data_IF_776063834309
#
_entry.id   IF_776063834309
#
_cell.length_a   1.000
_cell.length_b   1.000
_cell.length_c   1.000
_cell.angle_alpha   90.00
_cell.angle_beta   90.00
_cell.angle_gamma   90.00
#
_symmetry.space_group_name_H-M   'P 1'
#
loop_
_entity.id
_entity.type
_entity.pdbx_description
1 polymer ?
#
# COMPACT_ATOMS: atom_id res chain seq x y z
N UNK A 1 -43.70 -34.43 -23.57
CA UNK A 1 -44.55 -34.79 -21.91
C UNK A 1 -44.57 -33.69 -20.91
N UNK A 2 -45.24 -32.88 -21.20
CA UNK A 2 -46.80 -32.57 -20.46
C UNK A 2 -46.86 -32.69 -18.61
N UNK A 3 -46.92 -31.72 -18.03
CA UNK A 3 -47.64 -31.74 -16.64
C UNK A 3 -47.35 -31.75 -15.42
N UNK A 4 -46.95 -31.13 -14.40
CA UNK A 4 -48.84 -30.24 -13.84
C UNK A 4 -48.14 -29.99 -12.28
N UNK A 5 -48.82 -28.63 -12.16
CA UNK A 5 -49.11 -27.62 -11.65
C UNK A 5 -49.86 -27.94 -10.37
N UNK A 6 -49.32 -28.25 -8.84
CA UNK A 6 -50.60 -27.82 -7.91
C UNK A 6 -50.21 -26.76 -6.53
N UNK A 7 -51.28 -26.17 -6.92
CA UNK A 7 -51.43 -24.68 -6.20
C UNK A 7 -52.59 -25.51 -4.74
N UNK A 8 -51.39 -25.00 -3.43
CA UNK A 8 -52.27 -25.17 -2.35
C UNK A 8 -52.35 -24.36 -1.70
N UNK A 9 -53.42 -23.30 -1.05
CA UNK A 9 -53.59 -22.57 -0.26
C UNK A 9 -54.23 -23.14 0.95
N UNK A 10 -53.08 -22.81 2.85
CA UNK A 10 -54.19 -22.59 3.95
C UNK A 10 -53.46 -21.34 4.31
N UNK A 11 -55.10 -21.13 5.16
CA UNK A 11 -55.22 -19.84 6.11
C UNK A 11 -54.82 -19.52 7.25
N UNK A 12 -53.89 -18.97 7.46
CA UNK A 12 -54.56 -18.15 9.10
C UNK A 12 -54.47 -18.15 10.18
N UNK A 13 -53.44 -18.11 10.42
CA UNK A 13 -53.80 -18.29 12.40
C UNK A 13 -53.23 -16.65 12.96
N UNK A 14 -53.51 -15.27 13.42
CA UNK A 14 -52.59 -14.43 14.13
C UNK A 14 -52.06 -14.70 15.55
N UNK A 15 -50.87 -14.57 15.90
CA UNK A 15 -50.25 -13.81 17.29
C UNK A 15 -49.40 -13.05 17.30
N UNK A 16 -50.04 -11.69 18.02
CA UNK A 16 -49.23 -10.56 17.75
C UNK A 16 -47.75 -11.17 19.26
N UNK A 17 -46.75 -10.64 18.44
CA UNK A 17 -45.84 -10.48 19.55
C UNK A 17 -45.13 -9.53 19.00
N UNK A 18 -44.97 -8.95 20.53
CA UNK A 18 -44.76 -7.39 20.64
C UNK A 18 -42.85 -7.40 20.29
N UNK A 19 -42.11 -7.23 19.43
CA UNK A 19 -40.72 -7.34 19.21
C UNK A 19 -40.12 -6.13 19.48
N UNK A 20 -39.39 -6.19 20.56
CA UNK A 20 -38.32 -4.85 21.07
C UNK A 20 -38.04 -4.23 19.42
N UNK A 21 -38.07 -3.51 19.30
CA UNK A 21 -37.04 -2.31 18.13
C UNK A 21 -36.18 -2.03 18.73
N UNK A 22 -34.39 -3.48 19.06
CA UNK A 22 -33.20 -2.54 19.04
C UNK A 22 -33.05 -1.74 17.25
N UNK A 23 -32.90 -0.46 17.80
CA UNK A 23 -32.67 0.97 17.01
C UNK A 23 -30.57 0.67 17.01
N UNK A 24 -30.25 -0.43 16.11
CA UNK A 24 -29.45 -0.40 15.54
C UNK A 24 -29.01 0.75 14.68
N UNK A 25 -27.86 1.63 15.09
CA UNK A 25 -27.38 2.42 14.82
C UNK A 25 -26.50 1.75 13.55
N UNK A 26 -27.18 1.86 12.19
CA UNK A 26 -26.20 1.61 11.15
C UNK A 26 -25.14 2.82 10.56
N UNK A 27 -24.47 2.82 11.06
CA UNK A 27 -23.23 4.19 10.32
C UNK A 27 -23.32 3.72 8.95
N UNK A 28 -24.03 4.37 8.00
CA UNK A 28 -24.27 4.26 6.59
C UNK A 28 -22.48 5.16 6.32
N UNK A 29 -21.63 4.39 6.24
CA UNK A 29 -20.22 4.87 5.10
C UNK A 29 -20.79 5.16 4.03
N UNK A 30 -20.70 6.54 3.83
CA UNK A 30 -21.52 6.91 2.52
C UNK A 30 -20.09 6.71 1.19
N UNK A 31 -20.06 6.18 0.91
CA UNK A 31 -18.75 5.78 -0.52
C UNK A 31 -19.21 7.38 -1.25
N UNK A 32 -18.40 8.13 -1.01
CA UNK A 32 -18.69 9.18 -2.31
C UNK A 32 -17.46 8.59 -3.02
N UNK A 33 -18.00 8.67 -4.61
CA UNK A 33 -16.98 8.04 -5.75
C UNK A 33 -16.13 9.09 -5.68
N UNK A 34 -14.96 8.63 -5.34
CA UNK A 34 -13.47 9.85 -5.27
C UNK A 34 -13.17 9.29 -6.62
N UNK A 35 -12.56 9.99 -7.47
CA UNK A 35 -11.87 10.28 -8.87
C UNK A 35 -11.51 8.81 -8.98
N UNK A 36 -11.22 8.42 -10.16
CA UNK A 36 -10.61 6.99 -10.44
C UNK A 36 -9.54 6.42 -10.01
N UNK A 37 -9.52 6.25 -8.78
CA UNK A 37 -7.98 5.31 -8.35
C UNK A 37 -8.81 3.87 -8.81
N UNK A 38 -7.61 2.79 -8.85
CA UNK A 38 -7.76 1.60 -8.74
C UNK A 38 -7.70 0.66 -7.67
N UNK A 39 -7.53 1.83 -6.55
CA UNK A 39 -7.54 1.18 -5.48
C UNK A 39 -8.72 1.70 -4.29
N UNK A 40 -9.19 0.99 -3.32
CA UNK A 40 -9.96 1.21 -2.21
C UNK A 40 -9.93 2.62 -1.62
N UNK A 41 -10.95 3.06 -1.49
CA UNK A 41 -10.77 4.47 -1.19
C UNK A 41 -11.84 4.58 0.50
N UNK A 42 -11.15 4.98 1.61
CA UNK A 42 -12.39 5.26 2.76
C UNK A 42 -11.75 6.47 2.91
N UNK A 43 -13.18 7.63 3.59
CA UNK A 43 -12.85 8.58 4.45
C UNK A 43 -13.30 8.31 5.75
N UNK A 44 -12.91 8.72 6.54
CA UNK A 44 -12.73 8.81 7.76
C UNK A 44 -13.24 10.07 8.51
N UNK A 45 -14.30 9.98 8.86
CA UNK A 45 -15.19 11.85 9.42
C UNK A 45 -14.39 12.08 10.54
N UNK A 46 -13.67 11.16 10.93
CA UNK A 46 -12.92 11.16 12.49
C UNK A 46 -11.89 12.11 12.38
N UNK A 47 -10.79 12.04 11.75
CA UNK A 47 -9.52 12.62 11.12
C UNK A 47 -9.66 13.79 10.25
N UNK A 48 -10.83 13.68 9.14
CA UNK A 48 -11.35 14.43 7.91
C UNK A 48 -10.14 13.62 6.76
N UNK A 49 -9.77 12.74 6.90
CA UNK A 49 -8.65 12.31 6.04
C UNK A 49 -9.24 10.94 5.25
N UNK A 50 -9.26 11.19 4.06
CA UNK A 50 -9.15 9.76 3.21
C UNK A 50 -7.53 9.06 2.76
N UNK A 51 -8.46 7.66 3.25
CA UNK A 51 -7.24 7.29 3.20
C UNK A 51 -7.55 6.07 1.93
N UNK A 52 -6.70 5.66 0.73
CA UNK A 52 -6.84 5.24 -0.87
C UNK A 52 -5.63 4.04 -0.44
N UNK A 53 -6.24 2.68 -0.19
CA UNK A 53 -5.62 1.65 -0.35
C UNK A 53 -5.14 0.75 -1.38
N UNK A 54 -3.98 0.71 -2.28
CA UNK A 54 -3.31 -0.34 -3.17
C UNK A 54 -2.76 -1.49 -3.08
N UNK A 55 -3.36 -2.67 -3.62
CA UNK A 55 -3.09 -4.25 -3.26
C UNK A 55 -1.86 -4.65 -4.56
N UNK A 56 -1.77 -5.21 -4.23
CA UNK A 56 -0.11 -5.91 -5.37
C UNK A 56 -1.89 -6.66 -6.44
N UNK A 57 -1.59 -6.36 -7.22
CA UNK A 57 -2.10 -6.49 -8.60
C UNK A 57 -1.28 -7.10 -9.76
N UNK A 58 -0.13 -7.19 -9.51
CA UNK A 58 0.73 -7.76 -10.92
C UNK A 58 1.09 -6.67 -12.27
N UNK A 59 0.02 -5.48 -12.12
CA UNK A 59 0.26 -4.88 -12.97
C UNK A 59 0.27 -3.08 -12.22
N UNK A 60 0.43 -2.25 -13.26
CA UNK A 60 0.75 -1.00 -12.95
C UNK A 60 -0.66 -0.71 -12.23
N UNK A 61 -0.91 0.59 -11.30
CA UNK A 61 -2.43 1.01 -10.57
C UNK A 61 -2.06 2.49 -11.07
N UNK A 62 -3.43 3.39 -10.78
CA UNK A 62 -3.65 4.48 -11.13
C UNK A 62 -3.90 5.64 -9.36
N UNK A 63 -3.56 6.98 -9.01
CA UNK A 63 -4.26 7.20 -8.12
C UNK A 63 -4.04 8.99 -8.74
N UNK A 64 -5.33 9.37 -9.21
CA UNK A 64 -5.68 10.87 -9.23
C UNK A 64 -5.60 11.54 -8.08
N UNK A 65 -4.86 12.69 -8.18
CA UNK A 65 -4.44 13.36 -7.29
C UNK A 65 -5.82 14.49 -6.94
N UNK A 66 -6.76 14.20 -6.28
CA UNK A 66 -7.84 15.56 -5.90
C UNK A 66 -7.57 16.70 -6.23
N UNK A 67 -8.67 17.58 -6.66
CA UNK A 67 -7.75 19.09 -7.24
C UNK A 67 -7.82 20.40 -6.17
N UNK A 68 -8.01 19.60 -4.91
CA UNK A 68 -7.45 21.10 -4.08
C UNK A 68 -6.55 19.94 -3.14
N UNK A 69 -5.56 19.13 -3.54
CA UNK A 69 -4.95 18.27 -2.78
C UNK A 69 -3.48 18.24 -3.07
N UNK A 70 -2.58 19.25 -2.56
CA UNK A 70 -1.21 19.13 -2.55
C UNK A 70 -0.23 18.59 -2.26
N UNK A 71 -0.60 17.34 -0.78
CA UNK A 71 0.51 16.98 -0.38
C UNK A 71 -0.34 15.47 -0.07
N UNK A 72 0.39 14.69 0.17
CA UNK A 72 -0.12 13.34 0.05
C UNK A 72 0.98 12.62 1.43
N UNK A 73 0.17 12.36 2.33
CA UNK A 73 1.25 11.26 3.26
C UNK A 73 1.04 9.52 2.70
N UNK A 74 2.15 8.99 2.43
CA UNK A 74 2.42 7.81 1.50
C UNK A 74 2.70 6.61 2.73
N UNK A 75 2.44 5.49 2.85
CA UNK A 75 3.22 3.98 3.18
C UNK A 75 3.07 3.15 2.25
N UNK A 76 4.28 2.90 2.43
CA UNK A 76 4.52 1.49 1.19
C UNK A 76 5.39 0.08 1.71
N UNK A 77 4.92 -0.95 1.07
CA UNK A 77 5.42 -1.62 1.66
C UNK A 77 6.03 -2.73 0.59
N UNK A 78 7.48 -3.15 0.53
CA UNK A 78 7.62 -4.11 -0.64
C UNK A 78 7.64 -5.76 -0.29
N UNK A 79 7.82 -6.44 -1.15
CA UNK A 79 7.35 -7.91 -0.65
C UNK A 79 8.83 -8.81 -0.26
N UNK A 80 8.39 -9.24 0.46
CA UNK A 80 9.44 -10.95 0.78
C UNK A 80 9.83 -11.46 -0.14
N UNK A 81 11.41 -11.20 -0.27
CA UNK A 81 11.73 -12.74 -1.27
C UNK A 81 11.07 -14.08 -0.82
N UNK A 82 10.86 -15.19 -1.74
CA UNK A 82 10.86 -16.34 -1.73
C UNK A 82 12.05 -16.81 -0.87
N UNK A 83 11.46 -18.34 -0.16
CA UNK A 83 12.37 -19.17 0.31
C UNK A 83 12.89 -20.11 -0.46
N UNK A 84 13.52 -20.92 -0.54
CA UNK A 84 14.34 -21.37 -1.21
C UNK A 84 13.46 -23.38 -1.40
N UNK A 85 13.48 -23.59 -2.70
CA UNK A 85 11.98 -24.78 -3.06
C UNK A 85 12.76 -25.84 -2.06
N UNK A 86 13.81 -26.31 -1.47
CA UNK A 86 13.64 -27.46 -0.28
C UNK A 86 13.70 -27.03 0.89
N UNK A 87 13.20 -25.66 0.78
CA UNK A 87 13.12 -25.34 1.99
C UNK A 87 14.34 -24.79 3.22
N UNK A 88 15.32 -24.80 2.72
CA UNK A 88 17.06 -24.85 3.00
C UNK A 88 17.34 -23.62 3.67
N UNK A 89 16.78 -22.31 2.56
CA UNK A 89 16.90 -20.90 2.59
C UNK A 89 15.89 -20.65 2.97
N UNK A 90 15.55 -19.35 3.88
CA UNK A 90 14.69 -18.18 3.57
C UNK A 90 14.99 -17.00 2.90
N UNK A 91 13.68 -16.67 2.33
CA UNK A 91 13.97 -15.28 1.58
C UNK A 91 14.11 -14.09 2.68
N UNK A 92 14.30 -12.99 1.76
CA UNK A 92 14.51 -11.57 3.21
C UNK A 92 13.20 -10.85 3.15
N UNK A 93 13.09 -10.15 4.40
CA UNK A 93 11.67 -9.24 4.44
C UNK A 93 11.98 -8.28 3.61
N UNK A 94 10.62 -7.52 3.08
CA UNK A 94 10.87 -6.15 2.20
C UNK A 94 10.73 -5.32 3.76
N UNK A 95 10.33 -4.00 2.43
CA UNK A 95 10.74 -2.67 3.88
C UNK A 95 9.48 -2.18 4.12
N UNK A 96 9.11 -1.12 4.71
CA UNK A 96 8.15 -0.56 5.09
C UNK A 96 8.84 1.21 4.95
N UNK A 97 8.58 1.83 4.52
CA UNK A 97 8.85 3.14 3.88
C UNK A 97 7.69 4.11 4.36
N UNK A 98 7.97 5.17 4.84
CA UNK A 98 7.00 6.68 4.69
C UNK A 98 7.53 7.50 3.91
N UNK A 99 6.73 8.51 3.58
CA UNK A 99 6.85 10.06 3.34
C UNK A 99 5.69 10.96 3.04
N UNK A 100 6.04 12.25 3.26
CA UNK A 100 5.22 13.40 2.53
C UNK A 100 5.42 13.53 0.73
N UNK A 101 4.64 13.19 0.50
CA UNK A 101 5.07 14.04 -1.10
C UNK A 101 4.10 15.07 -1.45
N UNK A 102 4.98 16.17 -1.99
CA UNK A 102 4.24 17.01 -2.57
C UNK A 102 3.58 16.86 -4.16
N UNK A 103 2.66 17.14 -4.60
CA UNK A 103 1.92 16.78 -5.67
C UNK A 103 1.27 17.82 -6.29
N UNK A 104 0.91 17.63 -7.91
CA UNK A 104 0.06 19.21 -8.20
C UNK A 104 -1.63 18.78 -8.52
N UNK A 105 -2.01 19.25 -8.06
CA UNK A 105 -3.85 18.75 -8.02
C UNK A 105 -4.13 19.09 -9.86
N UNK A 106 -5.31 17.39 -9.15
CA UNK A 106 -5.45 16.75 -10.77
C UNK A 106 -4.54 16.17 -11.36
N UNK A 107 -3.11 15.45 -11.30
CA UNK A 107 -2.49 14.96 -11.87
C UNK A 107 -2.39 13.63 -12.06
N UNK A 108 -2.28 12.91 -12.21
CA UNK A 108 -2.22 11.08 -12.31
C UNK A 108 -0.92 10.93 -11.26
N UNK A 109 -0.88 10.01 -10.67
CA UNK A 109 0.14 9.32 -10.29
C UNK A 109 0.44 7.35 -10.46
N UNK A 110 1.36 7.07 -10.65
CA UNK A 110 1.54 5.46 -11.01
C UNK A 110 1.60 4.93 -9.89
N UNK A 111 1.42 3.74 -9.43
CA UNK A 111 1.21 3.33 -8.03
C UNK A 111 1.50 1.66 -8.42
N UNK A 112 2.88 1.27 -8.14
CA UNK A 112 3.50 0.09 -8.81
C UNK A 112 3.66 -0.76 -7.08
N UNK A 113 2.62 -1.81 -6.69
CA UNK A 113 2.49 -2.28 -5.60
C UNK A 113 3.14 -3.90 -5.59
N UNK A 114 4.49 -3.97 -5.58
CA UNK A 114 5.38 -4.77 -5.30
C UNK A 114 4.82 -6.38 -5.00
N UNK A 115 5.26 -7.57 -6.19
CA UNK A 115 4.25 -8.69 -6.23
C UNK A 115 5.22 -9.58 -5.10
N UNK A 116 4.95 -10.80 -4.48
CA UNK A 116 6.08 -11.30 -4.43
C UNK A 116 5.84 -12.71 -5.06
N UNK A 117 7.34 -13.20 -5.22
CA UNK A 117 8.01 -14.27 -5.98
C UNK A 117 6.76 -15.40 -6.60
N UNK A 118 6.39 -15.87 -7.86
CA UNK A 118 5.61 -16.44 -8.43
C UNK A 118 6.47 -17.90 -8.39
N UNK A 119 6.25 -19.11 -8.57
CA UNK A 119 6.48 -20.06 -8.93
C UNK A 119 7.21 -20.89 -7.53
N UNK A 120 6.14 -21.49 -6.78
CA UNK A 120 6.37 -22.08 -5.21
C UNK A 120 7.11 -23.29 -5.01
N UNK A 121 7.21 -24.17 -5.91
CA UNK A 121 8.11 -25.27 -6.02
C UNK A 121 9.07 -25.32 -7.05
N UNK A 122 10.14 -23.91 -7.07
CA UNK A 122 11.32 -24.38 -7.94
C UNK A 122 12.15 -25.07 -7.87
N UNK A 123 11.66 -26.16 -8.52
CA UNK A 123 12.80 -27.34 -9.09
C UNK A 123 13.59 -26.63 -9.82
N UNK A 124 14.69 -27.71 -9.69
CA UNK A 124 15.95 -27.54 -10.50
C UNK A 124 15.59 -26.93 -12.12
N UNK A 125 14.55 -27.30 -12.35
CA UNK A 125 14.02 -27.29 -14.07
C UNK A 125 13.28 -26.04 -13.91
N UNK A 126 12.75 -25.52 -13.26
CA UNK A 126 11.29 -24.28 -13.24
C UNK A 126 12.13 -22.69 -13.07
N UNK A 127 11.98 -22.21 -13.87
CA UNK A 127 12.60 -20.21 -13.42
C UNK A 127 11.19 -20.08 -12.09
N UNK A 128 11.79 -19.88 -11.09
CA UNK A 128 10.98 -19.01 -10.50
C UNK A 128 11.25 -17.31 -10.67
N UNK A 129 9.71 -17.05 -11.26
CA UNK A 129 9.82 -15.71 -11.58
C UNK A 129 10.08 -14.56 -10.35
N UNK A 130 11.02 -13.69 -10.26
CA UNK A 130 10.73 -12.21 -9.19
C UNK A 130 9.40 -11.70 -9.35
N UNK A 131 9.44 -10.73 -8.06
CA UNK A 131 8.34 -10.56 -7.68
C UNK A 131 7.62 -9.33 -8.87
N UNK A 132 6.61 -8.61 -8.90
CA UNK A 132 6.65 -7.71 -9.79
C UNK A 132 6.99 -6.61 -9.17
N UNK A 133 7.48 -5.81 -9.92
CA UNK A 133 8.42 -4.13 -9.78
C UNK A 133 9.22 -4.67 -9.45
N UNK A 134 10.27 -5.68 -9.94
CA UNK A 134 11.82 -5.77 -10.25
C UNK A 134 12.14 -6.47 -9.04
N UNK A 135 12.21 -7.48 -8.79
CA UNK A 135 12.35 -9.13 -8.18
C UNK A 135 13.35 -9.33 -9.04
N UNK A 136 14.33 -10.08 -8.67
CA UNK A 136 15.57 -10.94 -9.28
C UNK A 136 14.37 -12.03 -9.33
N UNK A 137 14.80 -12.93 -10.91
CA UNK A 137 14.33 -14.64 -10.48
C UNK A 137 15.02 -15.47 -10.15
N UNK A 138 15.19 -16.69 -10.17
CA UNK A 138 16.08 -17.49 -9.43
C UNK A 138 15.47 -18.78 -10.31
N UNK A 139 16.71 -19.83 -10.20
CA UNK A 139 16.58 -21.60 -10.63
C UNK A 139 16.71 -21.91 -9.64
N UNK A 140 15.62 -22.65 -9.43
CA UNK A 140 15.77 -23.85 -7.62
C UNK A 140 16.09 -23.16 -6.41
N UNK A 141 16.53 -21.62 -6.61
CA UNK A 141 16.27 -21.18 -5.25
C UNK A 141 15.14 -20.06 -5.15
N UNK A 142 14.81 -19.14 -4.39
CA UNK A 142 13.29 -18.53 -4.49
C UNK A 142 13.83 -17.00 -4.88
N UNK A 143 12.64 -16.82 -5.32
CA UNK A 143 13.16 -15.93 -6.13
C UNK A 143 12.98 -14.45 -5.28
N UNK A 144 13.43 -13.03 -5.80
CA UNK A 144 13.86 -11.82 -4.85
C UNK A 144 12.07 -11.27 -5.02
N UNK A 145 11.85 -10.57 -4.05
CA UNK A 145 10.78 -9.55 -3.83
C UNK A 145 10.69 -8.37 -4.55
N UNK A 146 9.35 -7.75 -4.96
CA UNK A 146 8.98 -6.62 -5.75
C UNK A 146 9.79 -5.38 -5.28
N UNK A 147 9.61 -4.36 -5.30
CA UNK A 147 9.38 -3.64 -4.99
C UNK A 147 7.79 -2.73 -4.96
N UNK A 148 7.62 -1.66 -4.13
CA UNK A 148 6.43 -0.62 -4.08
C UNK A 148 6.39 0.51 -4.38
N UNK A 149 6.28 1.69 -4.93
CA UNK A 149 6.24 2.60 -5.25
C UNK A 149 5.54 3.37 -5.46
N UNK A 150 5.48 4.87 -5.86
CA UNK A 150 4.57 5.90 -6.13
C UNK A 150 5.63 6.84 -7.38
N UNK A 151 5.04 6.93 -8.27
CA UNK A 151 6.01 7.52 -9.61
C UNK A 151 5.08 8.90 -10.30
N UNK A 152 5.56 9.71 -11.00
CA UNK A 152 5.04 10.37 -12.05
C UNK A 152 4.71 10.40 -13.31
N UNK A 153 5.63 9.10 -13.93
CA UNK A 153 5.37 8.59 -15.35
C UNK A 153 5.30 7.38 -15.20
N UNK A 154 4.26 6.70 -15.92
CA UNK A 154 3.90 5.52 -16.34
C UNK A 154 4.78 4.51 -16.66
N UNK A 155 4.49 3.28 -16.49
CA UNK A 155 5.23 2.00 -17.49
C UNK A 155 5.63 2.54 -18.68
N UNK A 156 4.54 2.52 -19.68
CA UNK A 156 4.74 3.22 -20.67
C UNK A 156 6.07 3.81 -21.19
N UNK A 157 6.05 4.28 -20.68
CA UNK A 157 7.31 5.68 -20.85
C UNK A 157 8.87 4.33 -20.25
N UNK A 158 9.73 4.09 -20.96
CA UNK A 158 10.36 2.95 -20.64
C UNK A 158 11.35 3.69 -20.49
N UNK A 159 12.48 4.73 -20.57
CA UNK A 159 12.96 5.57 -20.88
C UNK A 159 13.29 6.33 -19.50
N UNK A 160 12.44 6.99 -18.80
CA UNK A 160 12.66 8.32 -17.92
C UNK A 160 10.91 7.71 -16.36
N UNK A 161 10.43 6.35 -16.35
CA UNK A 161 9.32 5.98 -15.78
C UNK A 161 10.58 5.37 -14.66
N UNK A 162 11.50 4.82 -14.47
CA UNK A 162 12.06 4.39 -13.23
C UNK A 162 13.02 5.63 -12.51
N UNK A 163 12.87 6.77 -12.59
CA UNK A 163 13.69 8.13 -12.41
C UNK A 163 12.97 8.60 -11.90
N UNK A 164 11.38 8.76 -12.02
CA UNK A 164 10.10 9.44 -11.57
C UNK A 164 9.87 8.87 -10.14
N UNK A 165 10.47 8.11 -10.21
CA UNK A 165 9.88 7.82 -8.02
C UNK A 165 10.41 8.65 -7.35
N UNK A 166 9.29 8.47 -6.65
CA UNK A 166 8.61 9.76 -5.53
C UNK A 166 9.28 9.01 -3.85
N UNK A 167 8.56 7.49 -3.72
CA UNK A 167 8.56 7.06 -2.95
C UNK A 167 9.31 5.49 -3.01
N UNK A 168 9.84 4.73 -2.61
CA UNK A 168 10.04 3.07 -3.08
C UNK A 168 10.57 2.72 -1.58
N UNK A 169 9.57 1.41 -1.35
CA UNK A 169 9.93 0.74 -0.45
C UNK A 169 10.74 -0.59 -0.96
N UNK A 170 11.80 -1.14 -0.48
CA UNK A 170 12.09 -2.29 -1.30
C UNK A 170 12.33 -3.51 -0.91
N UNK A 171 12.16 -4.50 -1.65
CA UNK A 171 11.64 -6.02 -1.72
C UNK A 171 13.05 -6.69 -1.01
N UNK A 172 13.09 -7.79 -0.58
CA UNK A 172 14.05 -8.73 0.20
C UNK A 172 14.46 -9.65 -1.12
N UNK A 173 15.95 -10.18 -0.74
CA UNK A 173 16.48 -10.87 -1.64
C UNK A 173 15.77 -12.28 -1.30
N UNK A 174 15.70 -13.31 -2.04
CA UNK A 174 15.41 -14.60 -2.33
C UNK A 174 16.14 -15.75 -1.92
N UNK A 175 16.10 -16.84 -1.04
CA UNK A 175 16.99 -17.86 0.10
C UNK A 175 17.84 -18.73 -1.46
N UNK A 176 18.78 -19.01 -0.91
CA UNK A 176 19.77 -19.95 -2.16
C UNK A 176 19.19 -21.54 -1.96
N UNK A 177 18.86 -22.30 -2.87
CA UNK A 177 18.91 -23.30 -2.22
C UNK A 177 19.94 -24.53 -2.12
N UNK A 178 19.75 -25.67 -1.94
CA UNK A 178 21.04 -26.65 -1.16
C UNK A 178 21.37 -27.63 -2.37
N UNK A 179 22.06 -27.99 -2.76
CA UNK A 179 22.84 -29.50 -3.35
C UNK A 179 23.01 -30.37 -3.34
N UNK A 180 24.06 -30.18 -1.60
CA UNK A 180 24.46 -31.69 -1.54
C UNK A 180 24.90 -31.13 0.12
N UNK A 181 24.60 -30.18 1.09
CA UNK A 181 24.82 -30.21 2.13
C UNK A 181 23.98 -31.06 3.39
N UNK A 182 24.66 -31.85 4.05
CA UNK A 182 24.24 -33.21 5.06
C UNK A 182 23.47 -32.47 6.05
N UNK A 183 23.72 -31.15 6.47
CA UNK A 183 23.03 -30.16 7.44
C UNK A 183 22.31 -29.19 7.15
N UNK A 184 22.15 -29.41 5.50
CA UNK A 184 21.05 -28.13 4.94
C UNK A 184 20.92 -26.73 5.42
N UNK A 185 21.66 -26.44 4.49
CA UNK A 185 20.97 -24.52 4.04
C UNK A 185 22.20 -23.98 2.88
N UNK A 186 21.19 -23.90 2.44
CA UNK A 186 21.36 -22.48 1.08
C UNK A 186 21.57 -21.21 2.12
N UNK A 187 22.32 -20.20 1.57
CA UNK A 187 22.04 -18.81 2.26
C UNK A 187 21.27 -18.18 2.44
N UNK A 188 20.21 -17.81 3.21
CA UNK A 188 19.22 -17.06 3.57
C UNK A 188 19.36 -15.68 2.48
N UNK A 189 17.86 -14.95 2.01
CA UNK A 189 17.97 -13.75 1.35
C UNK A 189 18.09 -12.56 2.31
N UNK A 190 18.79 -11.60 1.65
CA UNK A 190 18.84 -10.19 2.58
C UNK A 190 17.51 -9.50 2.88
N UNK A 191 17.21 -8.90 3.67
CA UNK A 191 16.25 -8.30 4.06
C UNK A 191 16.51 -7.01 3.10
N UNK A 192 15.65 -6.25 2.93
CA UNK A 192 15.56 -4.93 1.96
C UNK A 192 16.85 -3.84 2.69
N UNK A 193 17.91 -3.63 2.10
CA UNK A 193 19.14 -2.92 2.69
C UNK A 193 20.50 -4.10 3.28
N UNK A 194 19.95 -4.97 3.62
CA UNK A 194 21.24 -6.33 3.65
C UNK A 194 21.20 -7.57 2.53
N UNK A 195 22.56 -7.53 2.67
CA UNK A 195 23.03 -8.66 2.11
C UNK A 195 22.57 -10.31 2.09
N UNK A 196 22.14 -10.59 1.40
CA UNK A 196 22.31 -12.26 1.36
C UNK A 196 23.11 -13.13 1.95
N UNK A 197 23.12 -14.32 2.43
CA UNK A 197 23.91 -14.78 3.18
C UNK A 197 24.54 -15.78 2.48
N UNK A 198 25.61 -16.43 2.74
CA UNK A 198 26.30 -17.42 2.13
C UNK A 198 25.92 -18.67 2.27
N UNK A 199 25.88 -19.79 1.41
CA UNK A 199 25.72 -21.03 1.80
C UNK A 199 26.50 -21.86 2.31
N UNK A 200 26.26 -23.06 2.69
CA UNK A 200 27.05 -23.49 3.35
C UNK A 200 28.35 -24.72 2.75
N UNK A 201 29.24 -25.13 3.64
CA UNK A 201 30.06 -25.60 2.96
C UNK A 201 31.18 -25.41 2.15
N UNK A 202 31.64 -23.94 2.22
CA UNK A 202 32.28 -23.02 1.57
C UNK A 202 31.57 -22.92 -0.45
N UNK A 203 30.33 -22.57 0.34
CA UNK A 203 29.39 -22.51 -0.99
C UNK A 203 29.06 -21.07 -1.69
N UNK A 204 28.22 -21.01 -2.21
CA UNK A 204 28.11 -19.55 -3.34
C UNK A 204 27.89 -18.57 -2.01
N UNK A 205 28.36 -17.08 -2.27
CA UNK A 205 28.19 -16.22 -1.35
C UNK A 205 26.92 -15.49 -1.91
N UNK A 206 26.70 -14.76 -0.58
CA UNK A 206 24.98 -14.04 -0.94
C UNK A 206 25.46 -12.64 -1.69
N UNK A 207 24.64 -12.03 -2.54
CA UNK A 207 24.92 -10.79 -2.96
C UNK A 207 24.48 -9.99 -2.21
N UNK A 208 25.21 -8.93 -2.87
CA UNK A 208 25.15 -7.38 -2.16
C UNK A 208 23.71 -6.37 -1.94
N UNK A 209 23.90 -5.67 -1.24
CA UNK A 209 22.41 -5.03 -1.28
C UNK A 209 22.33 -4.48 -2.61
N UNK A 210 21.21 -3.41 -2.50
CA UNK A 210 21.45 -2.62 -3.29
C UNK A 210 21.40 -1.18 -2.46
N UNK A 211 21.91 0.24 -3.18
CA UNK A 211 21.94 1.86 -2.58
C UNK A 211 21.48 2.52 -3.64
N UNK A 212 21.71 3.55 -2.45
CA UNK A 212 21.13 4.74 -3.24
C UNK A 212 21.23 5.20 -4.80
N UNK A 213 22.64 4.40 -5.01
CA UNK A 213 23.29 4.93 -6.00
C UNK A 213 23.54 4.12 -7.21
N UNK A 214 23.58 2.62 -6.71
CA UNK A 214 23.84 1.47 -7.77
C UNK A 214 23.46 -0.11 -7.13
N UNK A 215 22.82 -0.98 -7.82
CA UNK A 215 22.96 -2.19 -8.07
C UNK A 215 23.97 -2.92 -6.70
N UNK A 216 23.64 -3.87 -6.20
CA UNK A 216 24.17 -4.70 -5.42
C UNK A 216 24.81 -5.56 -6.35
N UNK A 217 26.23 -5.93 -6.13
CA UNK A 217 26.81 -6.67 -6.65
C UNK A 217 26.41 -8.22 -6.40
N UNK A 218 26.77 -9.24 -7.59
CA UNK A 218 25.97 -10.48 -7.51
C UNK A 218 27.37 -11.15 -6.91
N UNK A 219 26.60 -12.48 -6.45
CA UNK A 219 27.69 -13.56 -5.17
C UNK A 219 28.03 -14.22 -6.17
N UNK A 220 29.67 -14.87 -5.27
CA UNK A 220 30.23 -15.71 -6.47
C UNK A 220 30.13 -17.10 -5.98
N UNK A 221 30.34 -17.53 -6.86
CA UNK A 221 31.08 -17.60 -8.07
C UNK A 221 29.13 -17.35 -8.88
N UNK A 222 29.36 -16.69 -10.38
CA UNK A 222 28.51 -16.32 -11.11
C UNK A 222 27.02 -15.70 -10.88
N UNK A 223 26.65 -15.20 -9.79
CA UNK A 223 26.14 -14.39 -9.03
C UNK A 223 25.56 -13.21 -10.21
N UNK A 224 24.82 -12.42 -10.41
CA UNK A 224 25.03 -11.24 -11.02
C UNK A 224 24.04 -10.03 -10.49
N UNK A 225 24.67 -8.59 -10.97
CA UNK A 225 24.38 -7.34 -10.08
C UNK A 225 22.84 -7.22 -10.45
N UNK A 226 22.53 -6.54 -9.42
CA UNK A 226 21.17 -5.45 -9.30
C UNK A 226 21.42 -3.91 -10.16
N UNK A 227 20.25 -3.71 -10.68
CA UNK A 227 20.27 -2.87 -11.38
C UNK A 227 19.52 -1.64 -11.32
N UNK A 228 19.14 -0.31 -11.68
CA UNK A 228 18.33 0.26 -11.26
C UNK A 228 16.72 -0.28 -11.30
N UNK A 229 16.06 -0.17 -10.21
CA UNK A 229 14.59 -0.84 -10.17
C UNK A 229 14.35 -2.15 -10.26
N UNK A 230 15.56 -3.06 -10.81
CA UNK A 230 15.85 -4.55 -10.67
C UNK A 230 16.86 -5.36 -10.03
N UNK A 231 16.18 -6.18 -9.09
CA UNK A 231 16.98 -7.15 -8.43
C UNK A 231 18.03 -8.47 -9.40
N UNK A 232 19.42 -8.46 -9.27
CA UNK A 232 20.08 -9.34 -9.76
C UNK A 232 19.14 -10.92 -10.24
N UNK A 233 18.97 -11.69 -11.13
CA UNK A 233 18.36 -12.82 -10.95
C UNK A 233 19.73 -14.06 -11.77
N UNK A 234 19.64 -15.17 -10.84
CA UNK A 234 20.46 -16.36 -10.74
C UNK A 234 19.73 -17.32 -11.84
N UNK A 235 19.99 -17.30 -13.21
CA UNK A 235 19.84 -18.12 -14.41
C UNK A 235 20.20 -19.56 -14.32
N UNK A 236 21.42 -19.98 -13.53
CA UNK A 236 22.08 -21.21 -13.77
C UNK A 236 21.60 -22.34 -12.80
N UNK A 237 21.78 -21.75 -11.52
CA UNK A 237 21.56 -23.15 -10.45
C UNK A 237 20.97 -21.86 -9.53
N UNK A 238 20.69 -22.38 -8.61
CA UNK A 238 20.10 -22.77 -7.07
C UNK A 238 20.18 -20.99 -6.49
N UNK A 239 21.18 -20.36 -6.90
CA UNK A 239 21.26 -18.98 -6.42
C UNK A 239 20.09 -18.08 -6.20
N UNK A 240 20.07 -17.62 -4.79
CA UNK A 240 18.44 -16.48 -4.52
C UNK A 240 18.90 -15.40 -5.70
N UNK A 241 17.33 -15.08 -5.85
CA UNK A 241 17.53 -13.60 -6.97
C UNK A 241 17.41 -12.87 -5.66
N UNK A 242 17.91 -11.30 -6.48
CA UNK A 242 17.68 -10.18 -5.40
C UNK A 242 16.79 -9.33 -5.52
N UNK A 243 16.23 -8.54 -4.36
CA UNK A 243 15.53 -8.00 -4.35
C UNK A 243 15.24 -6.43 -4.99
N UNK A 244 14.06 -6.16 -5.56
CA UNK A 244 14.23 -4.90 -6.30
C UNK A 244 13.61 -3.95 -5.26
N UNK A 245 13.82 -2.75 -6.41
CA UNK A 245 14.09 -1.29 -4.76
C UNK A 245 14.56 -0.37 -5.73
N UNK A 246 14.65 1.24 -5.27
CA UNK A 246 15.24 2.59 -6.02
C UNK A 246 16.93 1.18 -7.15
N UNK A 247 17.80 0.81 -6.27
CA UNK A 247 18.50 -0.36 -6.84
C UNK A 247 18.19 -1.72 -6.33
N UNK A 248 17.79 -2.24 -7.29
CA UNK A 248 17.77 -3.60 -6.41
C UNK A 248 18.99 -4.55 -5.97
N UNK A 249 19.03 -5.30 -5.38
CA UNK A 249 20.31 -6.43 -4.45
C UNK A 249 20.81 -6.90 -5.74
N UNK A 250 21.70 -7.44 -5.91
CA UNK A 250 22.52 -8.73 -6.44
C UNK A 250 22.34 -9.78 -6.53
N UNK A 251 22.13 -11.12 -7.13
CA UNK A 251 21.91 -12.19 -6.95
C UNK A 251 22.61 -13.29 -5.83
N UNK A 252 22.29 -14.43 -5.39
CA UNK A 252 23.21 -15.12 -4.79
C UNK A 252 24.34 -15.74 -6.07
N UNK A 253 25.11 -16.05 -4.88
CA UNK A 253 26.79 -17.21 -5.94
C UNK A 253 26.13 -18.68 -6.27
N UNK A 254 26.38 -19.52 -7.42
CA UNK A 254 25.65 -20.65 -7.13
C UNK A 254 26.94 -21.31 -6.12
N UNK A 255 26.54 -22.58 -6.41
CA UNK A 255 27.56 -23.42 -5.28
C UNK A 255 28.68 -23.95 -5.93
N UNK A 256 29.97 -24.33 -5.62
CA UNK A 256 31.05 -24.53 -5.98
C UNK A 256 30.96 -25.84 -6.51
N UNK A 257 32.30 -26.20 -7.49
CA UNK A 257 32.12 -27.55 -8.32
C UNK A 257 32.39 -28.97 -7.07
N UNK A 258 32.56 -28.52 -6.03
CA UNK A 258 32.97 -29.54 -5.07
C UNK A 258 31.47 -29.76 -4.11
N UNK A 259 30.35 -29.29 -4.41
CA UNK A 259 28.94 -29.38 -3.58
C UNK A 259 29.17 -27.86 -2.54
N UNK A 260 28.15 -27.88 -1.63
CA UNK A 260 27.95 -26.85 -1.09
C UNK A 260 26.24 -26.69 -1.26
N UNK A 261 25.75 -25.86 -0.30
CA UNK A 261 24.68 -24.72 -0.75
C UNK A 261 25.37 -23.37 -1.57
N UNK A 262 23.98 -22.72 -2.57
CA UNK A 262 24.15 -21.31 -3.11
C UNK A 262 23.77 -20.03 -1.94
N UNK A 263 24.19 -19.24 -2.47
CA UNK A 263 24.10 -17.93 -1.74
C UNK A 263 22.70 -17.26 -1.90
N UNK A 264 22.07 -16.56 -0.84
CA UNK A 264 20.73 -16.18 -0.85
C UNK A 264 20.92 -14.84 -1.47
N UNK A 265 20.35 -14.29 -2.46
CA UNK A 265 20.15 -12.30 -3.18
C UNK A 265 20.26 -11.31 -2.13
N UNK A 266 21.02 -10.71 -2.68
CA UNK A 266 20.98 -9.05 -1.74
C UNK A 266 19.40 -8.67 -1.66
N UNK A 267 19.32 -7.80 -0.06
CA UNK A 267 17.62 -6.77 -0.46
C UNK A 267 18.10 -5.30 -1.24
N UNK A 268 16.70 -5.36 -1.42
CA UNK A 268 17.06 -3.66 -2.87
C UNK A 268 17.06 -2.52 -1.65
N UNK A 269 17.47 -1.38 -2.32
CA UNK A 269 17.39 -0.31 -1.54
C UNK A 269 16.11 0.54 -1.72
N UNK A 270 15.81 1.20 -0.68
CA UNK A 270 14.78 2.62 -0.48
C UNK A 270 14.71 3.68 -1.22
N UNK A 271 13.87 4.38 -1.22
CA UNK A 271 13.78 6.11 -1.16
C UNK A 271 12.81 6.29 -0.36
N UNK A 272 12.50 7.08 1.13
CA UNK A 272 11.69 7.95 1.46
C UNK A 272 12.37 7.25 3.34
N UNK A 273 11.68 7.51 4.04
CA UNK A 273 12.04 7.51 5.46
C UNK A 273 11.83 6.11 5.63
N UNK A 274 12.59 5.22 6.21
CA UNK A 274 12.57 3.53 6.40
C UNK A 274 11.74 3.44 8.03
N UNK A 275 10.87 2.84 7.85
CA UNK A 275 10.01 2.31 8.85
C UNK A 275 10.56 1.28 9.80
N UNK A 276 10.05 0.10 9.13
CA UNK A 276 10.78 -1.12 9.55
C UNK A 276 10.68 -1.98 8.62
N UNK A 277 11.15 -3.26 8.94
CA UNK A 277 11.03 -4.54 7.67
C UNK A 277 9.48 -4.79 8.06
N UNK A 278 9.00 -5.59 6.89
CA UNK A 278 7.83 -5.52 6.64
C UNK A 278 7.84 -7.50 6.99
N UNK A 279 6.73 -7.74 8.15
CA UNK A 279 6.64 -9.58 8.49
C UNK A 279 6.46 -10.15 6.94
N UNK A 280 7.16 -11.36 6.95
CA UNK A 280 7.08 -12.21 5.54
C UNK A 280 5.14 -12.75 5.49
N UNK A 281 4.32 -12.65 6.31
CA UNK A 281 3.26 -12.70 6.45
C UNK A 281 2.65 -11.39 5.63
N UNK A 282 3.00 -10.15 6.00
CA UNK A 282 2.23 -9.25 5.72
C UNK A 282 2.40 -9.14 3.94
N UNK A 283 1.19 -8.87 3.27
CA UNK A 283 1.38 -8.74 2.00
C UNK A 283 1.40 -6.99 1.26
N UNK A 284 1.86 -6.92 0.10
CA UNK A 284 2.80 -5.80 -0.10
C UNK A 284 1.40 -4.60 -0.64
N UNK A 285 1.59 -3.40 -0.04
CA UNK A 285 0.50 -2.53 -0.28
C UNK A 285 1.12 -1.39 -0.22
N UNK A 286 0.52 -0.75 -0.84
CA UNK A 286 0.75 1.18 -0.76
C UNK A 286 -0.56 1.83 -0.03
N UNK A 287 -0.29 2.47 0.91
CA UNK A 287 -1.56 3.63 1.25
C UNK A 287 -1.44 4.78 1.06
N UNK A 288 -2.11 5.57 0.46
CA UNK A 288 -1.90 6.96 0.16
C UNK A 288 -3.22 7.74 1.13
N UNK A 289 -2.62 8.28 2.30
CA UNK A 289 -3.77 9.18 2.87
C UNK A 289 -3.59 10.89 2.61
N UNK A 290 -4.69 11.60 2.36
CA UNK A 290 -4.67 13.00 1.90
C UNK A 290 -5.97 13.34 2.76
N UNK A 291 -6.00 14.68 3.06
CA UNK A 291 -6.95 15.22 3.69
C UNK A 291 -7.43 16.37 2.61
N UNK A 292 -9.11 16.29 1.85
CA UNK A 292 -9.25 17.29 1.06
C UNK A 292 -10.60 18.31 1.64
N UNK A 293 -10.27 19.04 1.40
CA UNK A 293 -11.91 19.62 1.64
C UNK A 293 -13.03 19.92 1.17
N UNK A 294 -12.83 19.68 0.07
CA UNK A 294 -14.10 19.01 -0.88
C UNK A 294 -14.95 17.66 -0.24
N UNK A 295 -14.38 17.13 0.19
CA UNK A 295 -14.37 15.72 1.22
C UNK A 295 -14.74 15.85 2.55
N UNK A 296 -14.01 16.98 3.15
CA UNK A 296 -14.38 17.09 4.87
C UNK A 296 -15.96 18.10 4.40
N UNK A 297 -16.07 19.06 3.65
CA UNK A 297 -17.05 19.72 3.12
C UNK A 297 -18.14 19.33 2.97
N UNK A 298 -18.12 18.11 2.37
CA UNK A 298 -19.64 17.38 2.06
C UNK A 298 -20.02 16.56 3.42
N UNK A 299 -18.96 15.95 3.89
CA UNK A 299 -19.51 15.23 5.16
C UNK A 299 -19.79 16.19 6.46
N UNK A 300 -19.64 17.48 6.56
CA UNK A 300 -20.23 18.50 7.26
C UNK A 300 -21.64 18.94 6.76
N UNK A 301 -21.60 19.02 5.35
CA UNK A 301 -22.81 19.49 5.12
C UNK A 301 -23.91 18.43 5.12
N UNK A 302 -23.52 16.50 5.21
CA UNK A 302 -23.96 15.44 5.55
C UNK A 302 -24.43 16.03 6.77
N UNK A 303 -23.76 15.74 7.52
CA UNK A 303 -23.72 15.93 8.83
C UNK A 303 -25.09 17.35 9.96
N UNK A 304 -25.21 18.69 9.47
CA UNK A 304 -26.24 19.19 9.71
C UNK A 304 -27.71 19.20 9.06
N UNK A 305 -27.89 18.20 8.24
CA UNK A 305 -29.22 17.45 7.61
C UNK A 305 -30.15 17.60 8.47
N UNK A 306 -31.39 18.19 9.03
CA UNK A 306 -31.93 17.94 10.06
C UNK A 306 -31.64 17.57 11.04
N UNK A 307 -30.50 18.39 11.40
CA UNK A 307 -30.20 18.83 12.82
C UNK A 307 -30.05 20.04 13.54
N UNK A 308 -30.06 20.58 14.30
CA UNK A 308 -29.99 21.55 14.82
C UNK A 308 -30.83 22.78 14.55
N UNK A 309 -30.98 24.07 15.24
CA UNK A 309 -31.90 24.93 14.97
C UNK A 309 -32.70 25.23 13.99
N UNK A 310 -33.20 24.35 12.91
CA UNK A 310 -33.71 24.72 11.63
C UNK A 310 -32.40 24.44 10.49
N UNK A 311 -32.62 25.46 9.46
CA UNK A 311 -31.54 25.82 8.70
C UNK A 311 -30.16 26.74 8.58
N UNK A 312 -30.01 27.02 9.73
CA UNK A 312 -28.67 28.03 10.30
C UNK A 312 -27.78 27.24 10.19
N UNK A 313 -27.29 26.12 10.58
CA UNK A 313 -26.07 25.24 10.64
C UNK A 313 -25.84 25.05 9.25
N UNK A 314 -26.65 24.62 8.07
CA UNK A 314 -26.82 24.41 6.61
C UNK A 314 -26.75 25.31 6.32
N UNK A 315 -27.07 26.65 6.03
CA UNK A 315 -26.82 28.03 5.82
C UNK A 315 -25.16 28.34 5.76
N UNK A 316 -24.39 28.29 7.03
CA UNK A 316 -23.14 28.37 7.59
C UNK A 316 -22.62 27.36 6.50
N UNK A 317 -22.69 25.97 6.32
CA UNK A 317 -21.90 24.97 5.82
C UNK A 317 -21.95 25.25 4.18
N UNK A 318 -23.05 25.88 3.68
CA UNK A 318 -23.10 26.48 2.04
C UNK A 318 -22.55 27.91 1.82
N UNK A 319 -22.45 28.95 2.80
CA UNK A 319 -21.37 29.64 2.92
C UNK A 319 -19.82 29.62 3.26
N UNK A 320 -19.38 28.64 4.42
CA UNK A 320 -18.38 28.53 4.07
C UNK A 320 -17.59 27.81 2.48
N UNK A 321 -18.30 26.71 1.84
CA UNK A 321 -18.30 26.34 0.40
C UNK A 321 -18.18 28.01 -0.52
N UNK A 322 -19.16 28.85 -0.53
CA UNK A 322 -19.32 30.20 -1.33
C UNK A 322 -17.81 30.67 -0.83
N UNK A 323 -17.30 30.91 -0.06
CA UNK A 323 -16.52 31.61 0.38
C UNK A 323 -14.82 31.10 -0.07
N UNK A 324 -14.78 29.63 -0.06
CA UNK A 324 -13.94 28.97 -0.29
C UNK A 324 -13.73 28.69 -1.88
N UNK A 325 -14.62 28.85 -2.79
CA UNK A 325 -14.50 28.75 -4.25
C UNK A 325 -14.37 30.05 -4.59
N UNK A 326 -14.95 31.02 -3.95
CA UNK A 326 -14.09 32.83 -4.07
C UNK A 326 -13.14 33.20 -3.68
N UNK A 327 -11.84 31.88 -3.40
CA UNK A 327 -11.01 31.97 -2.78
C UNK A 327 -10.91 32.80 -1.62
N UNK A 328 -11.71 33.08 -0.64
CA UNK A 328 -11.82 33.89 0.42
C UNK A 328 -11.86 33.12 1.93
N UNK A 329 -10.32 33.10 1.88
CA UNK A 329 -9.79 31.95 2.98
C UNK A 329 -10.01 32.74 4.42
N UNK A 330 -10.16 33.78 4.67
CA UNK A 330 -10.65 34.56 5.38
C UNK A 330 -12.28 34.42 6.20
N UNK A 331 -12.72 34.74 5.07
CA UNK A 331 -14.35 34.78 4.96
C UNK A 331 -15.01 33.36 5.54
N UNK A 332 -14.00 31.92 4.97
CA UNK A 332 -14.44 30.80 5.18
C UNK A 332 -13.97 30.37 6.48
N UNK A 333 -13.00 30.72 7.24
CA UNK A 333 -12.52 30.81 8.46
C UNK A 333 -13.47 31.35 9.57
N UNK A 334 -13.83 32.54 9.15
CA UNK A 334 -14.70 33.62 10.29
C UNK A 334 -16.27 32.84 10.07
N UNK A 335 -16.41 31.78 9.03
CA UNK A 335 -17.60 31.52 8.92
C UNK A 335 -17.75 30.12 9.86
N UNK A 336 -16.56 29.52 9.63
CA UNK A 336 -16.65 28.20 10.85
C UNK A 336 -16.32 28.36 11.68
N UNK A 337 -15.44 29.61 12.19
CA UNK A 337 -15.66 29.62 13.95
C UNK A 337 -17.04 30.03 14.13
N UNK A 338 -17.74 30.76 13.58
CA UNK A 338 -19.20 30.65 13.67
C UNK A 338 -20.25 30.15 13.69
N UNK A 339 -19.77 28.85 13.28
CA UNK A 339 -20.45 27.40 13.37
C UNK A 339 -20.10 27.03 14.45
N UNK A 340 -18.87 26.63 14.79
CA UNK A 340 -18.17 26.05 15.98
C UNK A 340 -19.13 26.60 16.87
N UNK A 341 -19.35 28.02 17.16
CA UNK A 341 -20.07 29.25 18.44
C UNK A 341 -21.39 28.74 18.05
N UNK A 342 -21.96 28.61 17.51
CA UNK A 342 -23.52 28.06 17.09
C UNK A 342 -23.52 26.62 17.92
N UNK A 343 -22.99 25.85 17.40
CA UNK A 343 -22.89 24.38 17.40
C UNK A 343 -22.67 24.51 19.29
N UNK A 344 -21.37 24.53 20.22
CA UNK A 344 -21.48 24.99 21.37
C UNK A 344 -22.75 25.70 22.34
N UNK A 345 -23.51 26.40 21.18
CA UNK A 345 -24.15 27.16 21.92
C UNK A 345 -25.75 26.52 21.90
N UNK A 346 -25.72 25.71 21.04
CA UNK A 346 -26.91 24.70 20.80
C UNK A 346 -27.04 23.17 21.10
N UNK A 347 -25.45 22.94 21.71
CA UNK A 347 -25.65 21.84 22.94
C UNK A 347 -26.25 21.90 23.98
N UNK A 348 -26.91 20.20 24.58
CA UNK A 348 -27.77 19.79 25.40
C UNK A 348 -29.60 20.78 25.19
N UNK A 349 -29.51 21.47 23.89
CA UNK A 349 -30.66 22.38 23.54
C UNK A 349 -31.15 21.53 22.38
N UNK A 350 -30.78 22.16 21.19
CA UNK A 350 -30.87 21.29 19.73
C UNK A 350 -30.00 20.24 19.38
N UNK A 351 -29.13 20.30 20.02
CA UNK A 351 -27.97 19.07 19.82
C UNK A 351 -27.52 18.44 20.80
N UNK A 352 -27.81 17.08 20.41
CA UNK A 352 -26.76 16.34 21.52
C UNK A 352 -25.63 16.63 21.82
N UNK A 353 -24.72 15.73 22.84
CA UNK A 353 -23.22 15.94 23.30
C UNK A 353 -22.48 15.43 22.04
N UNK A 354 -23.46 14.48 21.40
CA UNK A 354 -22.31 13.46 20.69
C UNK A 354 -22.43 14.23 19.05
N UNK A 355 -23.69 14.98 19.18
CA UNK A 355 -23.65 15.30 17.90
C UNK A 355 -22.81 16.83 17.87
N UNK A 356 -22.86 17.43 18.73
CA UNK A 356 -22.10 18.85 18.98
C UNK A 356 -20.69 18.51 18.63
N UNK A 357 -20.15 17.81 19.53
CA UNK A 357 -19.05 16.84 19.08
C UNK A 357 -18.58 16.61 18.15
N UNK A 358 -19.12 15.98 17.04
CA UNK A 358 -18.79 15.55 15.66
C UNK A 358 -19.21 16.80 15.30
N UNK A 359 -20.22 17.56 15.09
CA UNK A 359 -19.72 18.92 14.65
C UNK A 359 -18.41 19.76 14.50
N UNK A 360 -18.31 19.71 15.86
CA UNK A 360 -16.97 20.55 15.97
C UNK A 360 -15.71 20.13 15.63
N UNK A 361 -15.44 19.31 15.96
CA UNK A 361 -14.31 17.94 15.20
C UNK A 361 -13.87 18.48 13.51
N UNK A 362 -15.38 18.34 13.26
CA UNK A 362 -15.78 18.46 11.30
C UNK A 362 -15.18 19.50 11.07
N UNK A 363 -15.94 20.76 11.76
CA UNK A 363 -15.32 22.15 11.43
C UNK A 363 -13.71 22.40 11.74
N UNK A 364 -13.10 21.89 12.34
CA UNK A 364 -12.17 22.13 12.86
C UNK A 364 -10.82 21.28 11.82
N UNK A 365 -11.53 20.20 11.85
CA UNK A 365 -10.94 19.61 10.68
C UNK A 365 -10.65 20.70 9.54
N UNK A 366 -11.78 20.90 8.77
CA UNK A 366 -11.85 22.16 7.92
C UNK A 366 -11.16 23.62 8.08
N UNK A 367 -11.04 23.76 9.15
CA UNK A 367 -9.54 25.36 9.66
C UNK A 367 -8.63 24.73 9.29
N UNK A 368 -8.19 23.32 9.45
CA UNK A 368 -6.70 22.56 9.54
C UNK A 368 -6.70 22.86 7.93
N UNK A 369 -7.43 22.24 7.09
CA UNK A 369 -7.07 22.11 5.67
C UNK A 369 -6.76 23.39 5.19
N UNK A 370 -7.68 24.28 5.49
CA UNK A 370 -7.76 25.56 5.13
C UNK A 370 -6.60 26.69 5.84
N UNK A 371 -5.96 26.37 6.95
CA UNK A 371 -4.54 26.88 7.39
C UNK A 371 -5.60 28.04 7.68
N UNK A 372 -6.70 27.78 8.72
CA UNK A 372 -6.89 28.98 9.82
C UNK A 372 -6.41 28.97 10.98
#
# INVERSE_FOLDING_TARGET
>A
MVLGCLITRVARSGRFWLGLLLAGVLLMVSVVPSAAADGTCLFDRVTGNTTCMFASTGHEQTFMVPGDVSSLAVVAKGAAGASASDGAATGGEGAVVSGTLTVTPGEPLYVEVGGAPTGGDCDTNVNCVGGFNGGGLSRGGGGGGGASDVRTIGRGDTTTTLTSRLLVAAGGGGGGGDQTCTDSTGGAGGNAGDPGMTGCGGGGSGGDPGTSFMGGAGGRPAGTEGGLGVGGGSSRRVGGGGGGGLYGGGSGGEPSANGGGAGGGGGGSSLGTFVRLADRSETPEIAITYASFGEQHAALVASVAGVGPGKSLANKARQIQAAADANNHSGACATLAAFIHEVRAQTGKKLTAEQAASLTMQAENLQTTLSC
#
